data_IF_816986466814
#
_entry.id   IF_816986466814
#
_cell.length_a   1.000
_cell.length_b   1.000
_cell.length_c   1.000
_cell.angle_alpha   90.00
_cell.angle_beta   90.00
_cell.angle_gamma   90.00
#
_symmetry.space_group_name_H-M   'P 1'
#
loop_
_entity.id
_entity.type
_entity.pdbx_description
1 polymer ?
#
# COMPACT_ATOMS: atom_id res chain seq x y z
N UNK A 1 54.68 -20.43 -42.41
CA UNK A 1 54.90 -21.13 -41.19
C UNK A 1 54.30 -19.73 -39.87
N UNK A 2 54.09 -19.13 -40.38
CA UNK A 2 53.69 -17.62 -39.39
C UNK A 2 52.61 -17.37 -40.12
N UNK A 3 51.52 -17.98 -41.17
CA UNK A 3 49.82 -18.64 -41.35
C UNK A 3 49.43 -18.87 -40.37
N UNK A 4 49.95 -20.00 -40.13
CA UNK A 4 49.56 -21.28 -38.76
C UNK A 4 49.52 -20.74 -37.96
N UNK A 5 51.06 -19.77 -37.11
CA UNK A 5 50.38 -19.30 -36.28
C UNK A 5 49.67 -18.27 -35.79
N UNK A 6 49.54 -16.93 -36.72
CA UNK A 6 48.52 -15.96 -36.71
C UNK A 6 46.94 -16.74 -36.48
N UNK A 7 46.30 -17.61 -37.32
CA UNK A 7 45.34 -18.99 -36.72
C UNK A 7 45.30 -19.52 -35.53
N UNK A 8 46.36 -20.02 -34.50
CA UNK A 8 46.59 -20.47 -33.44
C UNK A 8 46.53 -19.68 -32.25
N UNK A 9 46.76 -18.33 -32.72
CA UNK A 9 46.45 -17.25 -31.57
C UNK A 9 45.42 -16.46 -31.51
N UNK A 10 44.84 -16.43 -32.57
CA UNK A 10 43.43 -16.14 -32.65
C UNK A 10 42.14 -17.08 -32.62
N UNK A 11 42.26 -17.92 -32.20
CA UNK A 11 41.57 -19.33 -31.61
C UNK A 11 42.09 -19.12 -30.49
N UNK A 12 42.78 -19.10 -29.75
CA UNK A 12 43.12 -18.72 -28.35
C UNK A 12 42.56 -17.78 -27.81
N UNK A 13 41.61 -16.56 -28.23
CA UNK A 13 41.39 -15.74 -28.11
C UNK A 13 39.27 -15.85 -27.75
N UNK A 14 39.61 -17.08 -28.33
CA UNK A 14 37.88 -17.54 -28.49
C UNK A 14 37.22 -17.85 -27.17
N UNK A 15 37.75 -18.76 -26.58
CA UNK A 15 37.64 -19.42 -25.07
C UNK A 15 37.77 -18.64 -23.74
N UNK A 16 37.84 -17.14 -23.81
CA UNK A 16 37.24 -16.72 -22.54
C UNK A 16 36.06 -16.28 -22.17
N UNK A 17 35.81 -17.56 -22.63
CA UNK A 17 33.77 -17.47 -22.31
C UNK A 17 33.77 -16.98 -20.88
N UNK A 18 32.63 -16.25 -20.55
CA UNK A 18 32.44 -15.03 -19.50
C UNK A 18 32.10 -16.36 -18.30
N UNK A 19 32.89 -16.65 -17.53
CA UNK A 19 32.22 -17.19 -16.20
C UNK A 19 31.35 -16.40 -15.37
N UNK A 20 30.39 -16.80 -15.82
CA UNK A 20 29.08 -16.28 -14.71
C UNK A 20 28.63 -16.69 -13.52
N UNK A 21 29.13 -15.78 -12.43
CA UNK A 21 28.94 -16.56 -11.20
C UNK A 21 27.84 -16.96 -10.61
N UNK A 22 27.93 -18.05 -10.80
CA UNK A 22 26.86 -19.33 -9.91
C UNK A 22 26.15 -18.58 -8.43
N UNK A 23 27.25 -18.33 -8.19
CA UNK A 23 26.42 -17.54 -6.52
C UNK A 23 25.69 -16.66 -6.60
N UNK A 24 25.96 -15.59 -7.94
CA UNK A 24 24.99 -14.63 -8.10
C UNK A 24 23.38 -15.46 -8.76
N UNK A 25 23.51 -15.97 -9.51
CA UNK A 25 22.90 -17.17 -10.43
C UNK A 25 21.92 -17.58 -9.16
N UNK A 26 22.34 -18.32 -8.26
CA UNK A 26 21.77 -19.15 -7.41
C UNK A 26 21.45 -18.33 -6.38
N UNK A 27 21.64 -17.05 -6.00
CA UNK A 27 21.14 -15.60 -5.51
C UNK A 27 19.85 -15.85 -6.13
N UNK A 28 19.82 -15.31 -6.92
CA UNK A 28 18.55 -15.31 -7.85
C UNK A 28 17.48 -16.20 -7.55
N UNK A 29 17.93 -17.38 -7.65
CA UNK A 29 16.92 -18.63 -7.83
C UNK A 29 16.53 -18.68 -6.50
N UNK A 30 17.36 -18.48 -5.10
CA UNK A 30 16.65 -18.38 -4.35
C UNK A 30 15.88 -17.21 -3.71
N UNK A 31 16.02 -16.04 -4.58
CA UNK A 31 14.86 -15.13 -4.32
C UNK A 31 13.42 -15.95 -4.64
N UNK A 32 12.34 -15.42 -3.69
CA UNK A 32 11.12 -16.60 -3.53
C UNK A 32 10.31 -16.19 -5.47
N UNK A 33 10.16 -17.67 -5.55
CA UNK A 33 9.67 -17.87 -7.04
C UNK A 33 8.42 -17.63 -6.47
N UNK A 34 7.88 -16.19 -7.69
CA UNK A 34 6.48 -15.93 -7.55
C UNK A 34 6.15 -14.35 -6.55
N UNK A 35 7.68 -14.21 -6.06
CA UNK A 35 7.21 -12.97 -5.65
C UNK A 35 8.16 -11.78 -5.94
N UNK A 36 7.23 -11.06 -6.24
CA UNK A 36 8.44 -9.38 -6.27
C UNK A 36 8.25 -8.78 -5.21
N UNK A 37 9.68 -8.17 -4.79
CA UNK A 37 10.31 -7.17 -4.02
C UNK A 37 9.96 -5.62 -4.09
N UNK A 38 9.36 -4.79 -3.85
CA UNK A 38 9.76 -3.16 -4.01
C UNK A 38 10.15 -2.65 -2.29
N UNK A 39 11.01 -2.05 -2.88
CA UNK A 39 11.66 -0.93 -1.45
C UNK A 39 11.27 0.43 -1.36
N UNK A 40 10.84 1.55 -0.36
CA UNK A 40 10.62 2.45 -0.41
C UNK A 40 9.51 2.88 -1.80
N UNK A 41 8.25 2.52 -2.29
CA UNK A 41 7.11 2.82 -3.18
C UNK A 41 6.63 4.17 -2.70
N UNK A 42 6.35 4.43 -4.48
CA UNK A 42 5.45 5.39 -3.98
C UNK A 42 4.51 5.25 -5.59
N UNK A 43 3.21 5.34 -5.14
CA UNK A 43 2.27 4.88 -6.27
C UNK A 43 0.94 5.89 -6.62
N UNK A 44 0.94 6.02 -7.49
CA UNK A 44 -0.42 6.66 -7.68
C UNK A 44 -1.65 6.36 -8.16
N UNK A 45 -2.59 6.59 -7.69
CA UNK A 45 -3.77 6.13 -7.96
C UNK A 45 -4.86 7.17 -8.93
N UNK A 46 -5.28 6.94 -10.28
CA UNK A 46 -6.36 8.29 -10.62
C UNK A 46 -7.45 7.43 -10.84
N UNK A 47 -8.38 7.94 -11.02
CA UNK A 47 -9.80 7.55 -11.44
C UNK A 47 -10.57 8.96 -12.30
N UNK A 48 -10.35 8.79 -13.55
CA UNK A 48 -11.34 9.57 -14.61
C UNK A 48 -10.30 10.50 -15.13
N UNK A 49 -9.22 10.43 -15.33
CA UNK A 49 -7.87 11.11 -15.96
C UNK A 49 -7.40 12.27 -14.35
N UNK A 50 -8.55 11.97 -13.05
CA UNK A 50 -7.60 12.65 -11.81
C UNK A 50 -6.84 12.06 -10.79
N UNK A 51 -6.02 12.60 -10.22
CA UNK A 51 -4.70 11.61 -8.97
C UNK A 51 -6.23 11.76 -7.86
N UNK A 52 -6.23 11.02 -7.09
CA UNK A 52 -7.12 10.40 -5.78
C UNK A 52 -6.37 10.17 -5.06
N UNK A 53 -5.12 9.26 -4.80
CA UNK A 53 -4.40 8.99 -4.12
C UNK A 53 -3.10 8.53 -4.37
N UNK A 54 -2.09 8.87 -3.55
CA UNK A 54 -0.87 8.66 -3.37
C UNK A 54 -0.46 7.87 -2.26
N UNK A 55 0.21 6.56 -2.42
CA UNK A 55 0.62 5.41 -1.60
C UNK A 55 1.93 5.77 -1.34
N UNK A 56 2.46 5.58 -0.19
CA UNK A 56 3.90 5.53 0.11
C UNK A 56 3.93 4.34 0.92
N UNK A 57 4.86 3.39 1.06
CA UNK A 57 5.30 2.28 2.05
C UNK A 57 6.88 1.99 1.95
N UNK A 58 7.74 1.75 3.01
CA UNK A 58 8.72 1.14 2.84
C UNK A 58 9.17 -0.32 2.28
N UNK A 59 8.14 -1.21 2.30
CA UNK A 59 8.02 -2.77 1.72
C UNK A 59 7.01 -2.95 0.64
N UNK A 60 6.75 -3.22 -0.35
CA UNK A 60 5.54 -3.81 -1.11
C UNK A 60 6.32 -5.48 -1.63
N UNK A 61 5.46 -6.33 -1.43
CA UNK A 61 5.35 -7.62 -1.36
C UNK A 61 3.87 -8.05 -2.66
N UNK A 62 4.71 -8.69 -3.62
CA UNK A 62 3.64 -8.86 -5.14
C UNK A 62 3.89 -10.28 -4.92
N UNK A 63 2.61 -10.85 -4.81
CA UNK A 63 2.40 -12.64 -5.10
C UNK A 63 1.94 -12.36 -6.79
N UNK A 64 2.89 -13.10 -7.33
CA UNK A 64 2.30 -13.79 -8.60
C UNK A 64 1.13 -15.13 -7.91
N UNK A 65 1.02 -15.82 -7.37
CA UNK A 65 0.19 -16.92 -7.40
C UNK A 65 -1.28 -17.01 -7.77
N UNK A 66 -1.78 -17.60 -7.33
CA UNK A 66 -3.76 -18.45 -7.77
C UNK A 66 -4.23 -16.80 -7.05
N UNK A 67 -4.10 -16.54 -6.13
CA UNK A 67 -4.52 -14.93 -5.14
C UNK A 67 -3.42 -13.89 -5.45
N UNK A 68 -3.59 -13.47 -6.69
CA UNK A 68 -2.64 -12.25 -6.89
C UNK A 68 -2.93 -11.12 -5.90
N UNK A 69 -2.43 -11.27 -4.98
CA UNK A 69 -2.51 -9.95 -4.05
C UNK A 69 -0.90 -8.86 -3.99
N UNK A 70 -0.92 -7.90 -3.62
CA UNK A 70 0.17 -6.70 -2.82
C UNK A 70 -0.06 -6.54 -1.63
N UNK A 71 1.06 -6.94 -0.84
CA UNK A 71 1.16 -6.84 0.49
C UNK A 71 2.27 -5.93 0.54
N UNK A 72 1.91 -4.30 1.93
CA UNK A 72 2.81 -3.99 2.53
C UNK A 72 2.97 -4.36 3.75
N UNK A 73 3.83 -5.29 4.17
CA UNK A 73 4.06 -5.89 5.84
C UNK A 73 4.67 -4.23 6.49
N UNK A 74 4.94 -3.85 6.32
CA UNK A 74 5.47 -2.60 7.11
C UNK A 74 4.92 -1.20 7.29
N UNK A 75 4.85 -0.37 7.35
CA UNK A 75 3.92 1.02 7.22
C UNK A 75 3.30 0.78 5.81
N UNK A 76 2.11 1.37 6.24
CA UNK A 76 1.14 2.12 4.83
C UNK A 76 1.06 3.57 4.89
N UNK A 77 1.44 4.73 4.21
CA UNK A 77 1.05 6.15 3.99
C UNK A 77 0.22 6.33 3.23
N UNK A 78 -1.00 6.50 3.02
CA UNK A 78 -1.65 7.30 1.56
C UNK A 78 -2.58 8.63 2.19
N UNK A 79 -2.29 9.89 1.24
CA UNK A 79 -3.09 10.78 1.13
C UNK A 79 -3.82 10.92 -0.06
N UNK A 80 -4.94 11.17 0.15
CA UNK A 80 -6.37 11.69 -0.55
C UNK A 80 -6.05 13.12 -1.25
N UNK A 81 -6.50 13.32 -2.43
CA UNK A 81 -6.42 14.75 -2.95
C UNK A 81 -8.05 14.69 -3.64
N UNK A 82 -8.46 15.92 -3.17
CA UNK A 82 -9.91 16.80 -3.76
C UNK A 82 -9.69 17.21 -5.67
N UNK A 83 -10.47 17.37 -6.18
CA UNK A 83 -9.99 17.80 -7.20
C UNK A 83 -9.29 19.10 -7.64
N UNK A 84 -8.90 19.73 -6.83
CA UNK A 84 -7.50 20.57 -7.02
C UNK A 84 -5.99 20.40 -6.43
N UNK A 85 -6.18 18.96 -6.19
CA UNK A 85 -4.84 18.19 -6.11
C UNK A 85 -4.06 18.47 -4.45
N UNK A 86 -5.47 19.65 -3.63
CA UNK A 86 -5.10 19.48 -2.48
C UNK A 86 -5.29 18.41 -1.51
N UNK A 87 -4.76 17.77 -0.09
CA UNK A 87 -5.06 16.65 0.39
C UNK A 87 -6.09 17.11 1.02
N UNK A 88 -7.41 16.17 1.31
CA UNK A 88 -8.52 16.42 2.09
C UNK A 88 -8.19 15.41 2.77
N UNK A 89 -7.51 14.45 2.64
CA UNK A 89 -7.63 13.18 3.98
C UNK A 89 -6.39 12.41 3.79
N UNK A 90 -5.73 11.83 4.72
CA UNK A 90 -4.65 11.06 5.09
C UNK A 90 -5.28 9.31 5.56
N UNK A 91 -4.39 8.40 5.65
CA UNK A 91 -4.66 7.08 6.07
C UNK A 91 -3.36 6.65 6.62
N UNK A 92 -2.99 6.00 7.39
CA UNK A 92 -2.04 5.58 8.29
C UNK A 92 -1.94 3.76 8.68
N UNK A 93 -1.60 3.21 8.54
CA UNK A 93 -1.87 1.96 9.41
C UNK A 93 0.07 1.15 9.10
N UNK A 94 0.00 -0.39 9.79
CA UNK A 94 1.17 -0.74 10.02
C UNK A 94 1.19 -1.87 9.03
N UNK A 95 0.18 -2.43 8.66
CA UNK A 95 0.41 -3.64 7.84
C UNK A 95 -0.79 -3.33 6.56
N UNK A 96 -1.07 -3.40 5.37
CA UNK A 96 -2.22 -3.90 4.55
C UNK A 96 -1.91 -4.61 3.22
N UNK A 97 -2.80 -5.24 2.72
CA UNK A 97 -3.07 -6.28 1.64
C UNK A 97 -4.01 -5.65 0.28
N UNK A 98 -3.80 -5.35 -0.55
CA UNK A 98 -4.38 -4.87 -1.87
C UNK A 98 -5.14 -6.36 -2.12
N UNK A 99 -6.09 -6.52 -2.85
CA UNK A 99 -6.74 -7.66 -3.63
C UNK A 99 -6.98 -7.13 -4.83
N UNK A 100 -6.26 -7.72 -5.70
CA UNK A 100 -6.49 -6.94 -7.34
C UNK A 100 -7.78 -7.39 -8.00
N UNK A 101 -8.14 -8.65 -8.03
CA UNK A 101 -9.34 -8.84 -8.07
C UNK A 101 -10.52 -8.56 -7.55
N UNK A 102 -10.54 -8.07 -6.76
CA UNK A 102 -11.76 -7.11 -5.82
C UNK A 102 -11.49 -5.64 -5.74
N UNK A 103 -10.34 -4.89 -6.29
CA UNK A 103 -10.29 -3.83 -5.72
C UNK A 103 -10.50 -3.14 -4.42
N UNK A 104 -10.23 -3.93 -3.44
CA UNK A 104 -10.07 -3.88 -2.51
C UNK A 104 -8.81 -3.92 -1.74
N UNK A 105 -8.46 -2.83 -0.99
CA UNK A 105 -7.74 -2.73 -0.34
C UNK A 105 -7.51 -2.95 2.01
N UNK A 106 -7.31 -4.29 2.51
CA UNK A 106 -7.61 -4.40 3.67
C UNK A 106 -6.13 -4.16 4.45
N UNK A 107 -6.95 -3.61 5.33
CA UNK A 107 -6.08 -2.48 5.89
C UNK A 107 -6.12 -3.09 7.31
N UNK A 108 -4.74 -3.03 8.42
CA UNK A 108 -4.99 -3.24 9.72
C UNK A 108 -3.95 -2.56 10.62
N UNK A 109 -3.93 -3.05 11.78
CA UNK A 109 -2.97 -2.65 12.73
C UNK A 109 -2.80 -1.11 12.97
N UNK A 110 -2.98 -0.87 14.40
CA UNK A 110 -2.99 0.89 14.38
C UNK A 110 -3.79 1.59 13.09
N UNK A 111 -4.82 1.69 12.84
CA UNK A 111 -4.85 2.51 11.44
C UNK A 111 -5.92 3.22 11.75
N UNK A 112 -5.57 4.31 11.06
CA UNK A 112 -5.99 5.96 11.44
C UNK A 112 -6.39 6.87 10.40
N UNK A 113 -7.02 6.99 9.87
CA UNK A 113 -8.00 7.83 8.59
C UNK A 113 -8.35 9.38 9.78
N UNK A 114 -8.00 10.39 8.94
CA UNK A 114 -8.09 11.30 9.16
C UNK A 114 -8.12 12.89 8.43
N UNK A 115 -8.90 13.59 8.91
CA UNK A 115 -8.92 14.75 7.36
C UNK A 115 -8.58 16.33 8.16
N UNK A 116 -8.42 17.11 7.18
CA UNK A 116 -8.29 18.51 7.36
C UNK A 116 -9.25 19.24 8.70
N UNK A 117 -10.19 19.00 8.43
CA UNK A 117 -11.28 19.12 9.87
C UNK A 117 -10.74 18.93 11.23
N UNK A 118 -9.84 18.49 11.17
CA UNK A 118 -9.77 17.53 12.55
C UNK A 118 -9.90 16.02 12.92
N UNK A 119 -11.53 15.80 12.07
CA UNK A 119 -11.64 14.32 12.70
C UNK A 119 -11.15 13.05 12.38
N UNK A 120 -10.78 12.21 13.16
CA UNK A 120 -9.92 11.27 13.27
C UNK A 120 -10.56 10.01 13.61
N UNK A 121 -10.40 8.77 12.53
CA UNK A 121 -10.90 7.38 12.82
C UNK A 121 -9.26 6.75 13.52
N UNK A 122 -10.12 5.89 14.34
CA UNK A 122 -9.01 5.28 14.82
C UNK A 122 -9.64 3.39 14.92
N UNK A 123 -9.24 2.70 14.54
CA UNK A 123 -9.60 1.13 14.73
C UNK A 123 -8.61 -0.09 13.78
N UNK A 124 -8.75 -1.03 14.35
CA UNK A 124 -7.92 -2.17 14.20
C UNK A 124 -8.07 -2.46 12.66
N UNK A 125 -8.76 -2.80 12.17
CA UNK A 125 -9.15 -3.31 10.61
C UNK A 125 -10.19 -2.42 9.89
N UNK A 126 -9.68 -2.08 8.95
CA UNK A 126 -10.47 -1.34 7.88
C UNK A 126 -10.66 -1.67 5.86
N UNK A 127 -11.39 -1.79 5.43
CA UNK A 127 -11.65 -1.92 4.24
C UNK A 127 -11.65 -0.45 3.69
N UNK A 128 -10.74 -0.68 2.04
CA UNK A 128 -10.93 0.82 1.59
C UNK A 128 -11.24 -0.17 -0.02
N UNK A 129 -12.44 0.18 -0.21
CA UNK A 129 -12.96 0.29 -1.60
C UNK A 129 -12.49 0.82 -2.41
N UNK A 130 -11.48 0.76 -3.47
CA UNK A 130 -11.13 1.92 -3.90
C UNK A 130 -11.66 1.98 -5.54
N UNK A 131 -12.68 1.12 -5.82
CA UNK A 131 -13.42 1.47 -7.29
C UNK A 131 -15.17 2.56 -6.87
N UNK A 132 -15.37 2.24 -5.01
CA UNK A 132 -16.60 3.27 -5.07
C UNK A 132 -15.96 4.77 -4.46
N UNK A 133 -14.34 4.70 -3.74
CA UNK A 133 -13.46 5.66 -3.10
C UNK A 133 -14.60 5.95 -1.49
N UNK A 134 -14.54 3.99 -0.80
CA UNK A 134 -15.32 4.09 0.21
C UNK A 134 -14.38 3.61 1.08
N UNK A 135 -14.46 3.95 2.86
CA UNK A 135 -14.04 3.30 4.09
C UNK A 135 -15.00 2.44 4.44
N UNK A 136 -14.74 1.21 4.68
CA UNK A 136 -16.12 0.09 5.93
C UNK A 136 -15.22 -0.70 6.66
N UNK A 137 -15.81 -0.77 7.61
CA UNK A 137 -15.62 -1.63 9.14
C UNK A 137 -16.90 -2.47 9.27
N UNK A 138 -16.38 -3.41 9.95
CA UNK A 138 -17.67 -4.14 10.78
C UNK A 138 -16.89 -4.15 12.22
N UNK A 139 -15.79 -3.68 12.61
CA UNK A 139 -14.86 -3.55 13.50
C UNK A 139 -15.52 -2.97 14.84
N UNK A 140 -15.04 -2.21 15.73
CA UNK A 140 -15.10 -1.49 16.89
C UNK A 140 -14.27 -0.16 16.70
N UNK A 141 -14.72 0.76 16.23
CA UNK A 141 -14.19 1.75 15.86
C UNK A 141 -14.63 3.00 17.18
N UNK A 142 -13.61 3.95 16.82
CA UNK A 142 -13.01 5.21 17.89
C UNK A 142 -12.88 6.27 16.81
N UNK A 143 -14.10 7.54 16.86
CA UNK A 143 -13.82 8.32 16.02
C UNK A 143 -13.25 9.86 17.35
N UNK A 144 -12.49 10.60 17.02
CA UNK A 144 -12.13 12.02 17.41
C UNK A 144 -12.81 12.86 16.43
N UNK A 145 -13.21 14.35 16.59
CA UNK A 145 -13.40 15.47 16.75
C UNK A 145 -13.01 16.31 16.83
N UNK A 146 -13.35 17.46 16.68
CA UNK A 146 -12.52 18.74 17.57
C UNK A 146 -14.48 18.97 18.63
N UNK A 147 -14.95 18.64 18.54
CA UNK A 147 -16.19 18.86 19.41
C UNK A 147 -16.81 17.78 20.51
N UNK A 148 -16.57 15.97 19.82
CA UNK A 148 -16.97 14.79 20.77
C UNK A 148 -15.99 13.54 20.40
N UNK A 149 -15.88 12.87 21.22
CA UNK A 149 -15.40 11.25 20.74
C UNK A 149 -16.36 10.69 20.82
N UNK A 150 -16.88 9.60 19.91
CA UNK A 150 -17.64 8.73 19.31
C UNK A 150 -17.31 7.12 19.41
N UNK A 151 -17.80 6.15 19.89
CA UNK A 151 -17.51 5.02 19.94
C UNK A 151 -18.49 4.12 19.36
N UNK A 152 -18.20 2.83 18.69
CA UNK A 152 -19.39 2.22 17.71
C UNK A 152 -18.67 1.37 17.67
N UNK A 153 -19.40 -0.05 16.64
CA UNK A 153 -19.21 -1.01 16.46
C UNK A 153 -19.80 -1.17 14.32
N UNK A 154 -18.89 -0.67 13.72
CA UNK A 154 -18.90 -0.98 12.17
C UNK A 154 -18.39 0.69 12.20
N UNK A 155 -18.43 1.28 10.52
CA UNK A 155 -18.25 2.81 10.09
C UNK A 155 -18.57 2.36 8.75
N UNK A 156 -18.91 3.38 7.98
CA UNK A 156 -18.84 3.69 6.49
C UNK A 156 -18.41 4.83 6.51
N UNK A 157 -17.90 5.29 5.87
CA UNK A 157 -17.30 7.11 4.64
C UNK A 157 -16.75 6.85 3.64
N UNK A 158 -16.75 8.05 2.94
CA UNK A 158 -16.13 8.49 1.93
C UNK A 158 -14.95 8.30 2.20
N UNK A 159 -13.69 8.20 1.13
CA UNK A 159 -12.22 8.20 1.50
C UNK A 159 -11.83 10.04 1.70
N UNK A 160 -12.51 10.98 1.21
CA UNK A 160 -12.63 12.59 1.69
C UNK A 160 -12.15 12.70 3.13
N UNK A 161 -12.91 11.31 4.10
CA UNK A 161 -13.52 11.56 5.54
C UNK A 161 -14.03 12.65 6.10
N UNK A 162 -15.31 13.17 5.05
CA UNK A 162 -15.97 14.98 5.28
C UNK A 162 -17.03 14.48 6.19
N UNK A 163 -17.61 13.23 6.13
CA UNK A 163 -18.53 12.42 6.79
C UNK A 163 -18.57 10.66 6.95
N UNK A 164 -19.15 10.34 7.40
CA UNK A 164 -19.36 9.38 8.81
C UNK A 164 -20.59 8.54 8.60
N UNK A 165 -20.74 7.42 8.81
CA UNK A 165 -22.07 6.50 9.52
C UNK A 165 -21.41 5.82 10.08
N UNK A 166 -21.36 6.02 11.54
CA UNK A 166 -21.25 4.96 12.79
C UNK A 166 -22.46 3.72 12.73
N UNK A 167 -22.14 2.84 13.25
CA UNK A 167 -23.15 1.83 13.06
C UNK A 167 -22.95 1.33 14.81
N UNK A 168 -24.31 1.09 15.53
CA UNK A 168 -24.09 0.54 16.79
C UNK A 168 -23.20 1.56 18.03
N UNK A 169 -23.63 3.42 17.93
CA UNK A 169 -23.19 4.25 18.97
C UNK A 169 -23.21 3.58 19.96
N UNK A 170 -22.12 2.88 21.04
CA UNK A 170 -22.10 2.43 22.43
C UNK A 170 -21.51 3.40 23.55
N UNK A 171 -20.93 4.59 23.10
CA UNK A 171 -20.74 5.90 23.74
C UNK A 171 -20.11 7.05 22.85
N UNK A 172 -20.78 8.17 23.66
CA UNK A 172 -19.93 9.38 22.93
C UNK A 172 -19.84 10.21 24.07
N UNK A 173 -18.80 11.06 23.70
CA UNK A 173 -18.50 11.81 24.96
C UNK A 173 -18.25 13.50 24.61
N UNK A 174 -19.07 14.64 24.57
CA UNK A 174 -18.89 15.68 24.26
C UNK A 174 -17.48 16.35 25.04
N UNK A 175 -17.15 17.57 24.02
CA UNK A 175 -15.47 18.16 24.72
C UNK A 175 -16.04 19.34 24.95
N UNK A 176 -16.18 19.63 26.58
CA UNK A 176 -16.97 21.37 26.87
C UNK A 176 -15.27 21.82 26.40
N UNK A 177 -15.25 22.72 25.60
CA UNK A 177 -13.94 23.85 25.27
C UNK A 177 -14.36 24.92 26.26
N UNK A 178 -13.26 25.01 27.63
CA UNK A 178 -13.58 25.74 28.27
C UNK A 178 -12.56 27.23 27.91
#
# INVERSE_FOLDING_TARGET
VIRNTAIALIASFLVSSCVNDEMKVKALFQKKLGVDEAVNIESYMSQGGKMKAKLTAPLMLRYQDTSARVEFPKTLHVDFFDSTLQIESRLDALFAIYYESRNIIFIRDSVRVYNTKGDTLFCKELNWDQAQGKFYTDKPVRIHTPEMIMYGEGLSAPQDFKTFDIFKVTNSVMRVKQ
#
